data_IF_858876419868
#
_entry.id   IF_858876419868
#
_cell.length_a   1.000
_cell.length_b   1.000
_cell.length_c   1.000
_cell.angle_alpha   90.00
_cell.angle_beta   90.00
_cell.angle_gamma   90.00
#
_symmetry.space_group_name_H-M   'P 1'
#
loop_
_entity.id
_entity.type
_entity.pdbx_description
1 polymer ?
#
# COMPACT_ATOMS: atom_id res chain seq x y z
N UNK A 1 7.58 -5.84 53.35
CA UNK A 1 7.54 -4.62 54.05
C UNK A 1 7.48 -3.51 53.44
N UNK A 2 9.06 -3.57 52.29
CA UNK A 2 9.17 -2.63 51.53
C UNK A 2 8.34 -2.45 50.29
N UNK A 3 7.92 -3.13 49.80
CA UNK A 3 6.96 -2.91 48.42
C UNK A 3 5.73 -2.61 48.99
N UNK A 4 5.41 -2.77 50.14
CA UNK A 4 4.06 -2.22 50.21
C UNK A 4 4.18 -0.66 50.55
N UNK A 5 5.72 -0.03 51.09
CA UNK A 5 5.50 1.15 51.30
C UNK A 5 5.77 1.86 50.41
N UNK A 6 6.86 1.38 48.95
CA UNK A 6 7.04 2.21 47.77
C UNK A 6 5.78 2.32 46.98
N UNK A 7 4.65 0.95 46.62
CA UNK A 7 3.57 1.42 46.09
C UNK A 7 2.56 2.73 46.94
N UNK A 8 2.83 1.99 48.29
CA UNK A 8 2.02 3.58 49.21
C UNK A 8 2.18 5.09 48.75
N UNK A 9 3.39 5.37 48.91
CA UNK A 9 4.41 6.28 48.34
C UNK A 9 4.34 7.06 46.99
N UNK A 10 4.31 5.49 46.11
CA UNK A 10 3.53 6.37 44.47
C UNK A 10 2.43 6.60 44.71
N UNK A 11 1.22 5.98 45.17
CA UNK A 11 -0.02 6.42 45.35
C UNK A 11 -0.23 7.77 45.96
N UNK A 12 0.51 8.23 46.76
CA UNK A 12 0.61 9.75 47.49
C UNK A 12 1.16 10.29 47.27
N UNK A 13 2.23 10.30 46.39
CA UNK A 13 2.93 11.78 46.18
C UNK A 13 2.39 12.92 45.47
N UNK A 14 1.85 12.90 44.41
CA UNK A 14 0.87 14.06 44.40
C UNK A 14 0.35 14.91 45.63
N UNK A 15 -0.17 13.94 46.58
CA UNK A 15 -0.63 15.25 47.82
C UNK A 15 0.59 15.09 48.74
N UNK A 16 1.57 14.81 48.73
CA UNK A 16 3.17 15.04 49.57
C UNK A 16 3.74 16.54 48.39
N UNK A 17 3.66 16.43 47.32
CA UNK A 17 4.07 17.36 46.46
C UNK A 17 3.22 18.31 46.42
N UNK A 18 1.96 18.39 46.22
CA UNK A 18 1.04 19.38 46.90
C UNK A 18 1.04 20.23 48.05
N UNK A 19 1.25 19.38 49.38
CA UNK A 19 1.85 19.86 50.65
C UNK A 19 3.08 20.61 50.78
N UNK A 20 3.54 20.03 49.64
CA UNK A 20 4.98 20.70 49.77
C UNK A 20 5.43 21.97 49.13
N UNK A 21 4.50 21.91 47.66
CA UNK A 21 4.69 22.99 47.36
C UNK A 21 3.57 24.26 48.19
N UNK A 22 2.58 24.11 48.58
CA UNK A 22 1.52 24.97 49.32
C UNK A 22 2.59 25.27 50.40
N UNK A 23 3.16 24.34 51.48
CA UNK A 23 4.04 24.94 52.47
C UNK A 23 5.11 26.27 52.11
N UNK A 24 5.63 25.56 51.24
CA UNK A 24 6.88 26.51 50.64
C UNK A 24 6.35 27.86 50.11
N UNK A 25 4.93 28.03 49.62
CA UNK A 25 4.22 29.14 48.93
C UNK A 25 3.77 30.17 50.19
N UNK A 26 3.26 29.35 51.70
CA UNK A 26 3.35 29.88 52.52
C UNK A 26 4.15 30.50 53.55
N UNK A 27 5.31 29.62 53.37
CA UNK A 27 7.15 30.40 53.99
C UNK A 27 6.90 31.73 53.11
N UNK A 28 7.51 31.57 52.05
CA UNK A 28 7.56 32.56 50.86
C UNK A 28 6.23 33.78 51.44
N UNK A 29 4.50 33.64 51.18
CA UNK A 29 4.15 34.80 51.64
C UNK A 29 4.20 35.24 53.03
N UNK A 30 4.60 34.40 54.14
CA UNK A 30 5.12 34.68 55.43
C UNK A 30 6.05 36.12 55.83
N UNK A 31 6.94 35.64 54.75
CA UNK A 31 8.52 36.14 54.70
C UNK A 31 8.23 37.65 54.17
N UNK A 32 7.33 37.68 52.94
CA UNK A 32 6.81 38.83 52.53
C UNK A 32 5.81 39.67 53.52
N UNK A 33 5.54 38.96 53.83
CA UNK A 33 4.53 40.00 55.10
C UNK A 33 5.24 40.44 56.18
N UNK A 34 6.60 39.72 56.79
CA UNK A 34 7.44 40.51 57.34
C UNK A 34 8.57 41.49 57.54
N UNK A 35 9.03 41.30 56.26
CA UNK A 35 10.08 42.21 55.78
C UNK A 35 9.10 43.06 55.07
N UNK A 36 8.11 43.65 54.27
CA UNK A 36 8.11 44.65 53.52
C UNK A 36 6.81 45.66 53.96
N UNK A 37 7.00 46.80 53.91
CA UNK A 37 6.02 47.94 54.30
C UNK A 37 4.58 47.82 53.26
N UNK A 38 3.39 49.08 53.99
CA UNK A 38 2.28 48.98 53.48
C UNK A 38 2.50 49.12 52.35
N UNK A 39 3.21 49.94 51.67
CA UNK A 39 2.93 50.22 49.93
C UNK A 39 3.99 49.32 49.23
N UNK A 40 4.66 48.54 49.57
CA UNK A 40 5.45 47.62 48.94
C UNK A 40 4.38 46.05 49.27
N UNK A 41 3.58 45.73 49.73
CA UNK A 41 2.98 44.61 50.19
C UNK A 41 1.78 44.80 49.50
N UNK A 42 0.95 45.67 49.16
CA UNK A 42 -0.08 46.29 47.80
C UNK A 42 0.78 46.21 45.95
N UNK A 43 1.96 46.36 45.81
CA UNK A 43 2.50 46.03 44.85
C UNK A 43 2.68 44.55 44.75
N UNK A 44 2.75 43.90 45.91
CA UNK A 44 2.91 42.58 45.51
C UNK A 44 2.09 41.51 45.64
N UNK A 45 0.93 42.61 46.37
CA UNK A 45 -0.56 41.59 45.86
C UNK A 45 -1.29 42.11 45.06
N UNK A 46 -0.60 43.07 43.92
CA UNK A 46 -1.46 43.34 42.19
C UNK A 46 -0.51 42.24 41.77
N UNK A 47 0.59 41.94 41.87
CA UNK A 47 1.42 40.81 41.53
C UNK A 47 1.09 40.20 41.22
N UNK A 48 1.04 39.08 42.50
CA UNK A 48 0.75 37.73 43.01
C UNK A 48 -1.32 37.61 42.10
N UNK A 49 -1.93 38.11 41.98
CA UNK A 49 -3.10 38.60 41.67
C UNK A 49 -3.58 38.19 39.73
N UNK A 50 -1.97 39.46 39.55
CA UNK A 50 -1.91 39.27 38.13
C UNK A 50 -1.55 37.78 37.58
N UNK A 51 -0.47 36.95 38.49
CA UNK A 51 0.16 36.04 38.07
C UNK A 51 -1.25 34.92 38.23
N UNK A 52 -1.76 34.78 39.31
CA UNK A 52 -2.78 34.10 39.53
C UNK A 52 -3.64 34.09 38.57
N UNK A 53 -4.36 35.18 38.16
CA UNK A 53 -5.24 34.92 36.88
C UNK A 53 -4.24 34.28 35.49
N UNK A 54 -3.06 34.94 34.96
CA UNK A 54 -2.51 34.11 34.46
C UNK A 54 -1.99 32.85 34.52
N UNK A 55 -1.76 32.04 35.72
CA UNK A 55 -1.56 30.94 35.44
C UNK A 55 -2.74 30.02 35.71
N UNK A 56 -4.27 30.91 35.69
CA UNK A 56 -5.20 30.04 36.18
C UNK A 56 -5.68 29.87 34.62
N UNK A 57 -6.01 31.15 33.80
CA UNK A 57 -6.10 30.90 32.11
C UNK A 57 -5.38 30.56 31.07
N UNK A 58 -3.61 30.59 31.63
CA UNK A 58 -2.98 29.94 31.04
C UNK A 58 -2.89 28.17 30.88
N UNK A 59 -2.80 27.58 31.79
CA UNK A 59 -3.17 26.44 32.88
C UNK A 59 -4.44 25.93 31.87
N UNK A 60 -5.85 26.88 32.64
CA UNK A 60 -6.74 26.23 31.66
C UNK A 60 -6.82 26.27 29.91
N UNK A 61 -6.30 27.49 29.55
CA UNK A 61 -5.83 27.41 27.80
C UNK A 61 -4.87 26.32 27.42
N UNK A 62 -3.67 25.63 28.09
CA UNK A 62 -3.04 24.84 27.93
C UNK A 62 -3.61 23.54 27.86
N UNK A 63 -4.44 23.10 28.73
CA UNK A 63 -5.33 21.97 29.32
C UNK A 63 -6.41 22.03 28.29
N UNK A 64 -7.08 22.82 27.63
CA UNK A 64 -8.29 22.89 26.52
C UNK A 64 -7.38 22.63 25.46
N UNK A 65 -6.23 23.33 25.18
CA UNK A 65 -5.59 22.96 23.93
C UNK A 65 -4.61 21.54 23.52
N UNK A 66 -4.01 20.63 24.70
CA UNK A 66 -3.64 19.36 24.97
C UNK A 66 -5.01 18.56 24.69
N UNK A 67 -5.66 18.49 25.47
CA UNK A 67 -7.11 17.76 25.31
C UNK A 67 -7.96 17.71 24.28
N UNK A 68 -8.27 19.13 23.32
CA UNK A 68 -8.12 19.43 22.11
C UNK A 68 -7.82 18.85 20.75
N UNK A 69 -6.64 19.15 20.75
CA UNK A 69 -5.40 17.89 20.07
C UNK A 69 -5.61 16.82 20.29
N UNK A 70 -5.84 16.24 21.67
CA UNK A 70 -6.07 14.70 21.76
C UNK A 70 -7.45 14.25 21.46
N UNK A 71 -8.23 14.56 21.38
CA UNK A 71 -10.18 14.85 21.09
C UNK A 71 -9.78 14.58 19.79
N UNK A 72 -9.52 15.39 18.73
CA UNK A 72 -9.71 15.80 17.53
C UNK A 72 -8.61 14.36 17.13
N UNK A 73 -7.55 14.05 17.12
CA UNK A 73 -7.20 13.13 16.71
C UNK A 73 -7.55 11.41 16.87
N UNK A 74 -8.88 10.93 18.14
CA UNK A 74 -9.38 10.33 18.32
C UNK A 74 -10.38 10.24 17.60
N UNK A 75 -11.02 11.28 17.37
CA UNK A 75 -12.32 11.23 16.33
C UNK A 75 -11.62 11.34 15.00
N UNK A 76 -10.75 11.93 14.41
CA UNK A 76 -10.12 11.12 13.20
C UNK A 76 -10.05 9.43 12.74
N UNK A 77 -9.30 9.10 14.25
CA UNK A 77 -9.17 7.46 14.18
C UNK A 77 -10.84 6.95 14.18
N UNK A 78 -11.38 7.57 14.88
CA UNK A 78 -13.04 6.84 14.78
C UNK A 78 -13.37 6.97 13.42
N UNK A 79 -13.37 7.77 12.88
CA UNK A 79 -13.91 7.81 11.53
C UNK A 79 -12.89 6.97 10.32
N UNK A 80 -12.57 6.76 10.58
CA UNK A 80 -11.36 5.92 9.50
C UNK A 80 -12.16 4.76 9.83
N UNK A 81 -11.58 3.90 11.16
CA UNK A 81 -12.28 2.62 11.45
C UNK A 81 -13.54 2.87 11.64
N UNK A 82 -14.96 3.37 11.40
CA UNK A 82 -16.33 3.38 11.03
C UNK A 82 -15.72 2.96 9.50
N UNK A 83 -15.67 4.30 8.98
CA UNK A 83 -15.59 4.11 7.47
C UNK A 83 -15.30 2.64 7.09
N UNK A 84 -14.64 1.98 7.83
CA UNK A 84 -13.61 0.68 7.40
C UNK A 84 -14.62 -0.30 7.61
N UNK A 85 -15.23 0.13 8.76
CA UNK A 85 -16.21 -1.11 9.52
C UNK A 85 -17.76 -1.28 8.85
N UNK A 86 -18.48 0.16 8.38
CA UNK A 86 -19.61 0.12 7.61
C UNK A 86 -19.39 -0.67 6.28
N UNK A 87 -18.19 -0.65 5.51
CA UNK A 87 -17.98 -1.50 4.43
C UNK A 87 -16.84 -2.52 4.49
N UNK A 88 -17.22 -3.39 5.92
CA UNK A 88 -16.38 -4.39 6.36
C UNK A 88 -16.89 -5.56 5.32
N UNK A 89 -17.77 -6.11 5.03
CA UNK A 89 -18.35 -7.39 4.48
C UNK A 89 -17.76 -6.97 2.61
N UNK A 90 -17.80 -5.88 2.37
CA UNK A 90 -17.10 -5.02 0.56
C UNK A 90 -15.70 -5.51 1.00
N UNK A 91 -15.11 -4.77 1.95
CA UNK A 91 -13.52 -4.80 1.91
C UNK A 91 -12.69 -6.04 2.13
N UNK A 92 -14.22 -7.01 2.79
CA UNK A 92 -13.55 -8.57 2.84
C UNK A 92 -13.56 -9.32 1.45
N UNK A 93 -14.63 -8.82 0.30
CA UNK A 93 -14.78 -9.44 -0.49
C UNK A 93 -14.31 -9.05 -1.26
N UNK A 94 -13.51 -7.98 -1.70
CA UNK A 94 -12.47 -7.43 -2.30
C UNK A 94 -11.53 -8.06 -2.35
N UNK A 95 -10.77 -7.98 -0.82
CA UNK A 95 -9.73 -8.44 -0.79
C UNK A 95 -9.44 -10.58 -1.18
N UNK A 96 -10.54 -10.59 -0.82
CA UNK A 96 -10.89 -12.37 -1.00
C UNK A 96 -10.63 -12.51 -2.70
N UNK A 97 -11.22 -11.65 -3.28
CA UNK A 97 -11.26 -11.69 -5.09
C UNK A 97 -9.78 -11.12 -5.65
N UNK A 98 -9.35 -10.29 -5.16
CA UNK A 98 -7.60 -10.29 -4.90
C UNK A 98 -6.65 -11.56 -4.51
N UNK A 99 -7.09 -12.08 -3.67
CA UNK A 99 -6.25 -13.12 -3.32
C UNK A 99 -6.24 -14.68 -3.89
N UNK A 100 -7.71 -14.41 -4.54
CA UNK A 100 -8.10 -15.69 -5.02
C UNK A 100 -7.49 -15.87 -6.94
N UNK A 101 -7.82 -14.45 -6.91
CA UNK A 101 -7.86 -14.35 -8.69
C UNK A 101 -6.22 -13.75 -9.30
N UNK A 102 -5.78 -12.94 -8.18
CA UNK A 102 -4.18 -12.30 -8.39
C UNK A 102 -3.01 -12.88 -8.03
N UNK A 103 -3.55 -13.26 -6.67
CA UNK A 103 -1.95 -13.26 -5.37
C UNK A 103 -1.21 -14.50 -6.19
N UNK A 104 -1.74 -15.25 -6.89
CA UNK A 104 -0.67 -16.79 -7.10
C UNK A 104 0.03 -16.23 -8.48
N UNK A 105 -0.44 -15.75 -9.30
CA UNK A 105 0.10 -15.21 -11.04
C UNK A 105 0.93 -14.11 -10.45
N UNK A 106 0.39 -13.28 -9.88
CA UNK A 106 1.60 -11.73 -9.36
C UNK A 106 2.44 -12.56 -8.73
N UNK A 107 1.95 -13.77 -7.50
CA UNK A 107 3.89 -14.36 -6.96
C UNK A 107 4.59 -14.77 -8.39
N UNK A 108 4.20 -15.35 -9.26
CA UNK A 108 4.67 -15.95 -10.35
C UNK A 108 5.66 -15.27 -10.97
N UNK A 109 5.08 -14.28 -11.31
CA UNK A 109 5.47 -12.62 -11.68
C UNK A 109 6.76 -12.11 -10.98
N UNK A 110 6.66 -11.83 -9.73
CA UNK A 110 7.63 -11.04 -8.94
C UNK A 110 8.63 -11.97 -8.64
N UNK A 111 8.15 -13.56 -8.81
CA UNK A 111 9.92 -14.26 -8.65
C UNK A 111 10.09 -14.62 -9.63
N UNK A 112 9.87 -14.68 -10.76
CA UNK A 112 10.35 -14.46 -12.15
C UNK A 112 11.90 -14.16 -11.78
N UNK A 113 12.95 -15.25 -12.34
CA UNK A 113 14.59 -14.53 -12.40
C UNK A 113 15.27 -14.67 -13.20
N UNK A 114 14.86 -15.54 -14.22
CA UNK A 114 15.19 -15.49 -15.80
C UNK A 114 14.28 -15.75 -16.98
N UNK A 115 14.33 -14.22 -18.32
CA UNK A 115 13.49 -14.88 -19.33
C UNK A 115 15.18 -15.76 -20.37
N UNK A 116 14.71 -16.77 -20.69
CA UNK A 116 15.69 -17.45 -21.23
C UNK A 116 15.39 -17.79 -22.75
N UNK A 117 14.60 -17.20 -23.15
CA UNK A 117 14.00 -17.26 -24.47
C UNK A 117 12.78 -17.00 -25.16
N UNK A 118 12.27 -16.98 -26.22
CA UNK A 118 11.00 -16.14 -26.74
C UNK A 118 10.03 -17.19 -25.97
N UNK A 119 9.72 -17.98 -26.03
CA UNK A 119 8.98 -18.38 -25.07
C UNK A 119 8.27 -17.96 -23.92
N UNK A 120 9.66 -17.94 -23.06
CA UNK A 120 9.58 -17.62 -21.83
C UNK A 120 8.89 -16.26 -21.87
N UNK A 121 9.26 -14.91 -22.75
CA UNK A 121 8.86 -14.36 -22.94
C UNK A 121 7.86 -13.77 -23.13
N UNK A 122 7.03 -14.72 -24.00
CA UNK A 122 5.54 -15.26 -24.46
C UNK A 122 4.62 -15.19 -23.21
N UNK A 123 5.36 -16.05 -22.59
CA UNK A 123 4.41 -16.86 -21.13
C UNK A 123 4.58 -15.58 -20.33
N UNK A 124 5.43 -15.26 -20.51
CA UNK A 124 5.59 -14.23 -19.32
C UNK A 124 4.40 -12.57 -19.25
N UNK A 125 4.48 -12.26 -21.25
CA UNK A 125 3.58 -11.05 -21.29
C UNK A 125 2.15 -11.93 -21.15
N UNK A 126 1.41 -12.82 -21.31
CA UNK A 126 -0.17 -13.40 -21.76
C UNK A 126 0.18 -13.39 -20.15
N UNK A 127 0.83 -14.02 -18.83
CA UNK A 127 0.11 -13.98 -17.32
C UNK A 127 0.31 -12.30 -17.08
N UNK A 128 1.07 -11.47 -17.90
CA UNK A 128 0.99 -10.07 -17.40
C UNK A 128 -0.36 -9.46 -17.74
N UNK A 129 -0.69 -9.46 -18.75
CA UNK A 129 -2.06 -9.06 -19.43
C UNK A 129 -3.33 -9.43 -18.30
N UNK A 130 -2.76 -10.89 -18.07
CA UNK A 130 -4.31 -11.86 -17.31
C UNK A 130 -4.23 -10.57 -16.16
N UNK A 131 -3.27 -10.70 -15.32
CA UNK A 131 -3.00 -10.17 -14.28
C UNK A 131 -3.30 -8.71 -14.20
N UNK A 132 -3.27 -8.01 -14.68
CA UNK A 132 -3.83 -6.59 -15.47
C UNK A 132 -4.96 -6.69 -15.56
N UNK A 133 -5.84 -7.65 -16.37
CA UNK A 133 -7.17 -7.23 -16.99
C UNK A 133 -7.47 -7.54 -15.30
N UNK A 134 -7.29 -8.69 -14.62
CA UNK A 134 -8.21 -8.67 -13.45
C UNK A 134 -8.13 -7.72 -12.14
N UNK A 135 -6.85 -6.99 -12.13
CA UNK A 135 -7.04 -5.90 -11.08
C UNK A 135 -7.49 -4.80 -11.57
N UNK A 136 -7.60 -4.61 -12.81
CA UNK A 136 -8.68 -3.31 -13.29
C UNK A 136 -10.19 -3.71 -13.12
N UNK A 137 -10.74 -4.80 -13.47
CA UNK A 137 -12.10 -5.42 -12.75
C UNK A 137 -12.50 -5.11 -11.03
N UNK A 138 -10.92 -5.75 -10.33
CA UNK A 138 -11.57 -5.85 -9.06
C UNK A 138 -11.35 -4.81 -8.74
N UNK A 139 -10.54 -3.20 -8.86
CA UNK A 139 -10.51 -2.14 -8.95
C UNK A 139 -11.85 -1.36 -9.09
N UNK A 140 -11.99 -1.69 -10.05
CA UNK A 140 -13.99 -0.83 -10.31
C UNK A 140 -14.64 -1.60 -9.86
N UNK A 141 -14.86 -2.83 -9.20
CA UNK A 141 -15.96 -2.83 -8.65
C UNK A 141 -15.81 -2.57 -7.34
N UNK A 142 -14.82 -2.73 -6.62
CA UNK A 142 -14.12 -1.85 -5.34
C UNK A 142 -14.72 -0.81 -5.30
N UNK A 143 -14.16 0.38 -6.40
CA UNK A 143 -15.20 1.74 -6.28
C UNK A 143 -16.37 1.87 -6.61
N UNK A 144 -17.31 1.09 -7.48
CA UNK A 144 -18.56 0.63 -7.26
C UNK A 144 -19.52 0.72 -5.92
N UNK A 145 -18.47 -0.27 -5.09
CA UNK A 145 -19.42 -1.06 -3.84
C UNK A 145 -18.68 -0.21 -2.37
N UNK A 146 -18.30 1.02 -2.85
CA UNK A 146 -17.48 1.77 -1.78
C UNK A 146 -16.41 1.33 -0.50
N UNK A 147 -15.21 0.46 -1.55
CA UNK A 147 -14.37 -0.12 -0.88
C UNK A 147 -13.23 1.01 0.40
N UNK A 148 -12.81 0.60 1.46
CA UNK A 148 -12.02 1.81 2.38
C UNK A 148 -11.21 2.02 1.36
N UNK A 149 -11.02 3.51 1.25
CA UNK A 149 -9.97 4.24 -0.12
C UNK A 149 -8.91 3.75 0.65
N UNK A 150 -8.01 3.47 1.72
CA UNK A 150 -6.64 2.85 1.73
C UNK A 150 -6.45 1.39 1.00
N UNK A 151 -7.41 0.50 1.09
CA UNK A 151 -7.06 -0.68 0.90
C UNK A 151 -7.02 -0.78 -1.02
N UNK A 152 -8.03 0.48 -1.54
CA UNK A 152 -7.98 0.51 -3.07
C UNK A 152 -7.17 1.71 -3.67
N UNK A 153 -5.94 2.15 -2.96
CA UNK A 153 -5.00 2.62 -2.68
C UNK A 153 -4.03 1.76 -2.63
N UNK A 154 -3.52 1.17 -2.34
CA UNK A 154 -2.16 0.35 -2.32
C UNK A 154 -2.63 -0.89 -3.64
N UNK A 155 -3.91 -1.42 -3.86
CA UNK A 155 -4.26 -2.19 -5.37
C UNK A 155 -3.63 -1.13 -6.67
N UNK A 156 -4.47 0.28 -6.54
CA UNK A 156 -4.10 1.25 -7.46
C UNK A 156 -2.39 1.72 -7.78
N UNK A 157 -1.70 1.35 -6.63
CA UNK A 157 -0.50 2.06 -6.48
C UNK A 157 0.08 0.65 -7.27
N UNK A 158 0.55 -0.49 -7.10
CA UNK A 158 0.46 -1.80 -7.64
C UNK A 158 0.59 -1.74 -9.07
N UNK A 159 -1.56 -1.36 -9.46
CA UNK A 159 -1.42 -1.11 -10.80
C UNK A 159 -0.94 -0.35 -11.70
N UNK A 160 -0.22 0.68 -11.18
CA UNK A 160 0.14 1.38 -11.88
C UNK A 160 1.85 1.07 -12.09
N UNK A 161 2.26 0.40 -11.46
CA UNK A 161 3.49 -0.52 -11.39
C UNK A 161 3.31 -1.48 -12.43
N UNK A 162 2.66 -2.54 -12.63
CA UNK A 162 2.07 -3.28 -13.44
C UNK A 162 1.82 -2.73 -15.17
N UNK A 163 0.78 -1.63 -14.51
CA UNK A 163 1.30 -0.76 -16.24
C UNK A 163 2.38 -0.77 -16.88
N UNK A 164 3.15 0.15 -15.77
CA UNK A 164 4.20 0.62 -16.42
C UNK A 164 5.31 -0.92 -16.98
N UNK A 165 5.37 -2.06 -16.40
CA UNK A 165 5.70 -3.50 -16.79
C UNK A 165 5.26 -3.98 -17.73
N UNK A 166 3.89 -3.60 -18.00
CA UNK A 166 3.02 -4.27 -19.45
C UNK A 166 3.67 -3.31 -20.52
N UNK A 167 3.71 -2.36 -20.41
CA UNK A 167 4.36 -1.36 -21.55
C UNK A 167 5.62 -1.85 -21.72
N UNK A 168 6.69 -2.10 -21.31
CA UNK A 168 7.89 -2.75 -21.40
C UNK A 168 7.86 -4.45 -22.03
N UNK A 169 7.06 -4.80 -21.51
CA UNK A 169 6.65 -6.43 -21.94
C UNK A 169 6.48 -6.39 -23.31
N UNK A 170 5.21 -5.48 -23.50
CA UNK A 170 4.37 -5.16 -25.06
C UNK A 170 5.45 -4.84 -25.72
N UNK A 171 6.32 -3.98 -25.72
CA UNK A 171 7.38 -3.49 -26.71
C UNK A 171 8.06 -4.77 -27.24
N UNK A 172 8.87 -5.58 -26.43
CA UNK A 172 9.77 -6.91 -26.66
C UNK A 172 8.92 -7.90 -27.22
N UNK A 173 7.49 -8.14 -26.49
CA UNK A 173 6.49 -8.92 -27.31
C UNK A 173 6.43 -8.87 -28.36
N UNK A 174 5.87 -7.34 -28.97
CA UNK A 174 5.40 -7.40 -30.37
C UNK A 174 6.83 -7.10 -31.02
N UNK A 175 8.03 -7.09 -31.07
CA UNK A 175 9.64 -7.05 -31.52
C UNK A 175 9.49 -8.60 -31.85
N UNK A 176 8.85 -9.90 -30.68
CA UNK A 176 9.45 -11.09 -30.85
C UNK A 176 8.36 -11.31 -32.14
N UNK A 177 6.89 -11.01 -31.78
CA UNK A 177 5.89 -11.29 -32.83
C UNK A 177 6.16 -10.97 -34.42
N UNK A 178 6.66 -10.04 -34.52
CA UNK A 178 7.36 -9.84 -35.84
C UNK A 178 7.83 -10.68 -36.45
N UNK A 179 8.81 -11.28 -35.69
CA UNK A 179 9.93 -12.37 -36.15
C UNK A 179 9.01 -13.96 -36.19
N UNK A 180 8.41 -14.06 -35.01
CA UNK A 180 7.18 -15.50 -35.63
C UNK A 180 6.83 -14.96 -37.25
N UNK A 181 6.21 -13.65 -36.95
CA UNK A 181 5.43 -13.42 -38.16
C UNK A 181 6.47 -13.56 -39.70
N UNK A 182 7.54 -13.32 -40.07
CA UNK A 182 8.03 -13.72 -40.50
C UNK A 182 8.80 -15.27 -40.40
N UNK A 183 8.83 -15.57 -39.38
CA UNK A 183 9.31 -17.24 -39.84
C UNK A 183 8.01 -17.95 -40.48
N UNK A 184 6.68 -18.18 -40.17
CA UNK A 184 5.86 -18.25 -40.54
C UNK A 184 5.17 -17.87 -42.09
N UNK A 185 5.95 -17.04 -42.90
CA UNK A 185 6.15 -16.17 -44.08
C UNK A 185 4.97 -15.56 -44.67
N UNK A 186 4.53 -14.87 -43.35
CA UNK A 186 3.57 -13.39 -43.44
C UNK A 186 4.73 -11.89 -44.43
N UNK A 187 3.98 -11.20 -45.05
CA UNK A 187 4.61 -10.20 -45.57
C UNK A 187 4.42 -8.87 -45.13
N UNK A 188 5.26 -7.86 -44.90
CA UNK A 188 5.28 -6.69 -44.94
C UNK A 188 3.91 -6.14 -45.49
N UNK A 189 2.88 -6.08 -44.35
CA UNK A 189 1.68 -5.45 -45.10
C UNK A 189 -0.06 -6.29 -44.95
N UNK A 190 0.67 -7.55 -44.22
CA UNK A 190 -0.53 -8.26 -43.70
C UNK A 190 -1.21 -7.91 -42.47
N UNK A 191 -2.17 -7.43 -42.98
CA UNK A 191 -2.98 -7.21 -41.31
C UNK A 191 -3.62 -8.36 -40.38
N UNK A 192 -2.83 -8.15 -39.14
CA UNK A 192 -2.75 -9.11 -37.82
C UNK A 192 -4.47 -8.59 -37.58
N UNK A 193 -4.97 -8.72 -36.94
CA UNK A 193 -6.09 -8.98 -35.98
C UNK A 193 -6.07 -9.89 -34.76
N UNK A 194 -6.20 -9.86 -33.65
CA UNK A 194 -5.97 -10.80 -32.53
C UNK A 194 -7.29 -11.15 -32.50
N UNK A 195 -8.66 -10.93 -33.16
CA UNK A 195 -9.60 -11.24 -33.21
C UNK A 195 -10.30 -10.84 -34.26
N UNK A 196 -10.07 -11.60 -35.79
CA UNK A 196 -10.61 -11.65 -36.80
C UNK A 196 -10.71 -12.72 -37.65
N UNK A 197 -11.48 -13.33 -38.73
CA UNK A 197 -11.86 -14.26 -39.14
C UNK A 197 -10.87 -14.75 -40.14
N UNK A 198 -9.85 -13.95 -40.71
CA UNK A 198 -8.92 -13.69 -41.70
C UNK A 198 -7.67 -13.96 -40.86
N UNK A 199 -6.74 -13.50 -40.25
CA UNK A 199 -5.42 -13.71 -40.13
C UNK A 199 -5.56 -13.34 -38.28
N UNK A 200 -5.01 -14.52 -37.62
CA UNK A 200 -4.73 -14.21 -36.90
C UNK A 200 -3.22 -16.02 -36.17
N UNK A 201 -2.48 -15.35 -35.16
CA UNK A 201 -1.81 -15.72 -34.34
C UNK A 201 -1.93 -16.36 -33.31
N UNK A 202 -2.28 -17.33 -32.79
CA UNK A 202 -2.09 -18.07 -31.26
C UNK A 202 -1.34 -19.10 -30.87
N UNK A 203 -0.61 -18.62 -29.93
CA UNK A 203 0.21 -19.92 -29.11
C UNK A 203 -0.53 -20.78 -28.33
N UNK A 204 -0.84 -21.61 -28.36
CA UNK A 204 -1.52 -23.03 -27.74
C UNK A 204 -0.21 -24.05 -27.26
N UNK A 205 -0.58 -23.95 -26.23
CA UNK A 205 0.21 -25.57 -25.32
C UNK A 205 -0.22 -26.60 -25.77
N UNK A 206 0.24 -27.58 -25.90
CA UNK A 206 -0.22 -29.06 -26.26
C UNK A 206 1.04 -29.89 -26.49
N UNK A 207 0.64 -30.69 -25.23
CA UNK A 207 1.51 -32.11 -24.49
C UNK A 207 2.73 -30.99 -23.77
N UNK A 208 4.14 -31.43 -24.39
CA UNK A 208 5.33 -31.27 -24.21
C UNK A 208 6.23 -29.99 -24.64
N UNK A 209 4.95 -28.65 -25.42
CA UNK A 209 5.54 -27.87 -25.81
C UNK A 209 4.30 -26.56 -26.40
N UNK A 210 5.07 -25.61 -27.35
CA UNK A 210 3.86 -24.87 -27.41
C UNK A 210 4.18 -24.70 -28.88
N UNK A 211 2.88 -24.51 -29.92
CA UNK A 211 2.82 -24.15 -31.17
C UNK A 211 2.13 -22.91 -31.12
N UNK A 212 2.32 -22.92 -32.26
CA UNK A 212 1.71 -20.95 -33.01
C UNK A 212 0.77 -21.50 -34.11
N UNK A 213 -0.48 -21.54 -33.97
CA UNK A 213 -1.28 -21.76 -34.72
C UNK A 213 -1.59 -20.50 -35.37
N UNK A 214 -1.71 -20.01 -36.73
CA UNK A 214 -1.72 -19.50 -37.67
C UNK A 214 -2.60 -18.98 -38.78
N UNK A 215 -3.93 -18.77 -38.56
CA UNK A 215 -4.50 -18.85 -39.51
C UNK A 215 -4.25 -17.37 -40.41
N UNK A 216 -3.88 -17.91 -42.09
CA UNK A 216 -3.44 -16.31 -43.16
C UNK A 216 -4.56 -17.26 -44.11
N UNK A 217 -5.73 -15.90 -44.29
CA UNK A 217 -6.25 -16.10 -45.30
C UNK A 217 -7.46 -16.92 -45.56
N UNK A 218 -8.07 -17.40 -44.61
CA UNK A 218 -8.95 -18.40 -44.72
C UNK A 218 -8.60 -19.89 -44.80
N UNK A 219 -7.10 -20.29 -45.03
CA UNK A 219 -6.14 -21.41 -44.87
C UNK A 219 -6.14 -21.42 -43.48
N UNK A 220 -6.14 -22.46 -42.52
CA UNK A 220 -5.35 -22.70 -41.11
C UNK A 220 -4.49 -23.42 -41.58
N UNK A 221 -3.14 -22.49 -41.22
CA UNK A 221 -1.69 -23.45 -41.42
C UNK A 221 -1.44 -23.36 -39.79
N UNK A 222 -2.02 -24.83 -39.80
CA UNK A 222 -0.89 -25.37 -38.38
C UNK A 222 0.75 -25.65 -39.15
N UNK A 223 0.94 -24.52 -39.20
CA UNK A 223 2.56 -24.13 -39.34
C UNK A 223 2.44 -24.69 -37.76
N UNK A 224 3.31 -25.51 -36.90
CA UNK A 224 4.16 -25.94 -35.70
C UNK A 224 5.32 -25.33 -35.97
N UNK A 225 5.23 -24.15 -35.32
CA UNK A 225 6.89 -23.06 -35.81
C UNK A 225 7.33 -23.91 -34.50
N UNK A 226 8.04 -24.52 -35.46
CA UNK A 226 9.78 -24.86 -34.63
C UNK A 226 9.98 -23.71 -33.71
N UNK A 227 9.78 -24.23 -31.93
CA UNK A 227 10.20 -23.41 -31.37
C UNK A 227 11.96 -22.96 -30.69
N UNK A 228 12.56 -24.36 -31.15
CA UNK A 228 14.25 -24.45 -31.60
C UNK A 228 14.67 -23.52 -32.36
N UNK A 229 13.73 -23.34 -33.84
CA UNK A 229 14.18 -22.54 -34.96
C UNK A 229 14.30 -21.31 -34.24
N UNK A 230 12.86 -20.94 -33.98
CA UNK A 230 12.27 -19.29 -33.40
C UNK A 230 13.87 -18.63 -31.87
N UNK A 231 13.88 -20.02 -31.48
CA UNK A 231 14.75 -19.54 -29.94
C UNK A 231 16.51 -19.35 -30.89
N UNK A 232 16.73 -20.04 -31.58
CA UNK A 232 18.00 -20.28 -32.22
C UNK A 232 17.91 -18.81 -33.42
N UNK A 233 17.14 -18.60 -33.33
CA UNK A 233 16.77 -16.79 -34.47
C UNK A 233 17.31 -15.70 -33.35
N UNK A 234 16.80 -16.11 -32.05
CA UNK A 234 16.83 -14.66 -31.06
C UNK A 234 18.04 -14.88 -30.29
N UNK A 235 19.08 -13.90 -30.13
CA UNK A 235 20.46 -13.77 -29.05
C UNK A 235 19.53 -13.09 -27.85
N UNK A 236 19.69 -13.69 -26.61
CA UNK A 236 19.64 -13.28 -25.22
C UNK A 236 19.46 -11.66 -25.17
N UNK A 237 20.64 -10.96 -25.94
CA UNK A 237 21.12 -9.46 -25.90
C UNK A 237 19.94 -8.91 -26.47
N UNK A 238 18.99 -9.35 -27.16
CA UNK A 238 17.92 -8.76 -27.94
C UNK A 238 16.58 -8.35 -27.21
N UNK A 239 16.58 -8.86 -26.43
CA UNK A 239 15.29 -9.26 -25.33
C UNK A 239 16.05 -8.07 -23.85
N UNK A 240 15.52 -6.83 -23.66
CA UNK A 240 15.40 -5.76 -22.84
C UNK A 240 15.10 -6.59 -21.06
N UNK A 241 15.56 -7.65 -21.10
CA UNK A 241 15.66 -8.17 -19.63
C UNK A 241 15.67 -7.66 -18.42
N UNK A 242 17.32 -6.46 -18.67
CA UNK A 242 17.35 -5.62 -17.60
C UNK A 242 16.13 -4.97 -16.72
N UNK A 243 15.45 -3.91 -18.36
CA UNK A 243 14.49 -3.14 -17.92
C UNK A 243 12.42 -4.19 -17.70
N UNK A 244 12.52 -5.17 -17.98
CA UNK A 244 11.84 -6.07 -17.29
C UNK A 244 11.93 -6.45 -16.32
N UNK A 245 12.83 -6.98 -15.34
CA UNK A 245 13.69 -7.01 -13.92
C UNK A 245 13.38 -5.77 -13.21
N UNK A 246 13.97 -4.96 -13.76
CA UNK A 246 13.95 -3.68 -12.97
C UNK A 246 12.82 -3.49 -12.70
N UNK A 247 12.18 -3.24 -13.56
CA UNK A 247 10.26 -2.99 -13.07
C UNK A 247 9.69 -4.16 -12.66
N UNK A 248 9.95 -5.49 -12.77
CA UNK A 248 9.41 -6.51 -11.91
C UNK A 248 9.69 -6.44 -10.33
N UNK A 249 11.13 -5.72 -10.20
CA UNK A 249 11.44 -5.56 -8.86
C UNK A 249 11.03 -3.89 -8.18
N UNK A 250 9.73 -3.56 -8.89
CA UNK A 250 9.17 -2.16 -8.89
C UNK A 250 8.25 -2.60 -8.02
N UNK A 251 7.37 -3.61 -9.04
CA UNK A 251 6.07 -4.24 -8.56
C UNK A 251 6.37 -5.31 -7.37
N UNK A 252 7.45 -6.10 -7.36
CA UNK A 252 7.69 -6.50 -5.88
C UNK A 252 7.89 -5.67 -4.93
N UNK A 253 8.58 -5.07 -4.87
CA UNK A 253 8.35 -3.96 -3.59
C UNK A 253 7.30 -3.43 -2.74
N UNK A 254 6.49 -3.00 -4.35
CA UNK A 254 4.79 -2.36 -4.17
C UNK A 254 4.25 -3.16 -3.23
N UNK A 255 4.23 -4.02 -4.08
CA UNK A 255 3.60 -5.72 -3.01
C UNK A 255 4.07 -6.01 -1.54
N UNK A 256 4.98 -5.94 -1.36
CA UNK A 256 6.17 -6.27 -0.29
C UNK A 256 5.58 -5.30 0.98
N UNK A 257 5.11 -3.92 0.79
CA UNK A 257 4.41 -2.91 1.32
C UNK A 257 3.34 -2.59 1.58
N UNK A 258 2.39 -3.33 0.88
CA UNK A 258 0.97 -3.35 1.26
C UNK A 258 0.47 -4.01 2.70
N UNK A 259 -0.37 -3.11 3.20
CA UNK A 259 -1.05 -2.85 4.04
C UNK A 259 -2.29 -3.90 4.39
N UNK A 260 -2.84 -4.32 3.22
CA UNK A 260 -3.76 -4.62 3.43
C UNK A 260 -3.48 -6.24 2.42
N UNK A 261 -3.46 -7.23 2.33
CA UNK A 261 -3.16 -8.40 1.55
C UNK A 261 -4.53 -9.16 1.78
N UNK A 262 -5.20 -9.36 2.72
CA UNK A 262 -6.44 -10.45 3.33
C UNK A 262 -6.86 -9.67 4.45
N UNK A 263 -8.26 -10.41 4.20
CA UNK A 263 -8.90 -9.90 5.49
C UNK A 263 -8.62 -9.83 7.15
N UNK A 264 -7.51 -10.79 7.45
CA UNK A 264 -7.45 -10.50 8.68
C UNK A 264 -6.20 -9.37 8.97
N UNK A 265 -5.52 -8.92 7.54
CA UNK A 265 -5.04 -7.39 8.03
C UNK A 265 -6.21 -6.47 8.05
N UNK A 266 -7.45 -6.23 8.09
CA UNK A 266 -7.93 -5.32 8.66
C UNK A 266 -8.15 -5.70 10.14
N UNK A 267 -8.50 -6.85 10.39
CA UNK A 267 -8.77 -7.18 12.11
C UNK A 267 -6.78 -6.47 12.63
N UNK A 268 -6.24 -6.50 12.26
CA UNK A 268 -4.78 -6.55 12.35
C UNK A 268 -4.73 -4.66 12.77
N UNK A 269 -5.32 -4.22 11.62
CA UNK A 269 -5.32 -2.43 11.81
C UNK A 269 -6.13 -1.95 12.68
N UNK A 270 -7.35 -2.82 13.05
CA UNK A 270 -8.29 -2.47 13.81
C UNK A 270 -7.62 -2.55 15.66
N UNK A 271 -7.34 -3.57 15.44
CA UNK A 271 -6.42 -4.03 16.95
C UNK A 271 -5.44 -3.29 17.28
N UNK A 272 -4.57 -2.64 16.05
CA UNK A 272 -3.34 -1.83 15.97
C UNK A 272 -3.63 -0.19 16.10
N UNK A 273 -4.72 0.25 16.15
CA UNK A 273 -5.41 1.54 16.24
C UNK A 273 -6.55 1.64 17.52
N UNK A 274 -6.92 0.87 17.76
CA UNK A 274 -7.57 0.44 19.43
C UNK A 274 -6.33 0.37 20.67
N UNK A 275 -5.04 -0.25 20.14
CA UNK A 275 -3.98 -0.90 21.49
C UNK A 275 -5.17 -1.52 22.69
N UNK A 276 -6.09 -2.50 21.34
CA UNK A 276 -5.88 -3.43 22.89
C UNK A 276 -4.55 -4.30 22.59
#
# INVERSE_FOLDING_TARGET
>A
MVEKTKTWCLKYIWYILLGAIGGIGMMILFYILCVFNEKSLEIIKVCISFTAIFATFGGAYWGAKISGDNASQIAKKERIISSLMNNLEFNKDILNDFNLSITKELKEIIEMDILKDIDSLIVFYLKLTRVQGNFELIIKRGKQKGVFSLILFDYENLKEDIDSLLKIAEYEYAKTFSLVRKSIGFQEGDTLAEYSDQNYIRFEEKGNGRFVEATISGVEKNESVDMEKLNSMYKKSDINTGSIFENIHKVRNTWDGFTFKDGRDINSFINKYYKI
#
